data_IF_447134756415
#
_entry.id   IF_447134756415
#
_cell.length_a   1.000
_cell.length_b   1.000
_cell.length_c   1.000
_cell.angle_alpha   90.00
_cell.angle_beta   90.00
_cell.angle_gamma   90.00
#
_symmetry.space_group_name_H-M   'P 1'
#
loop_
_entity.id
_entity.type
_entity.pdbx_description
1 polymer ?
#
# COMPACT_ATOMS: atom_id res chain seq x y z
N UNK A 1 -17.55 -44.57 -39.31
CA UNK A 1 -16.47 -43.39 -40.19
C UNK A 1 -15.59 -42.40 -39.00
N UNK A 2 -14.42 -42.77 -38.80
CA UNK A 2 -13.56 -41.91 -39.39
C UNK A 2 -13.47 -40.51 -39.22
N UNK A 3 -12.64 -39.53 -39.47
CA UNK A 3 -10.79 -39.95 -38.68
C UNK A 3 -10.40 -38.52 -38.49
N UNK A 4 -9.65 -38.41 -37.27
CA UNK A 4 -8.37 -37.97 -36.73
C UNK A 4 -8.28 -36.36 -37.32
N UNK A 5 -8.03 -35.70 -36.56
CA UNK A 5 -6.82 -34.70 -36.37
C UNK A 5 -6.14 -33.72 -34.94
N UNK A 6 -5.17 -34.10 -34.20
CA UNK A 6 -3.47 -33.68 -34.51
C UNK A 6 -4.08 -32.68 -34.07
N UNK A 7 -2.74 -31.61 -33.46
CA UNK A 7 -2.04 -31.55 -32.70
C UNK A 7 -1.70 -29.92 -32.20
N UNK A 8 -1.06 -30.96 -30.74
CA UNK A 8 0.07 -30.37 -30.67
C UNK A 8 0.11 -28.41 -30.40
N UNK A 9 0.21 -27.90 -29.26
CA UNK A 9 0.75 -26.61 -28.57
C UNK A 9 2.36 -26.64 -27.66
N UNK A 10 2.91 -25.93 -28.58
CA UNK A 10 4.28 -26.52 -27.23
C UNK A 10 4.49 -25.56 -26.26
N UNK A 11 4.64 -26.02 -25.12
CA UNK A 11 5.42 -24.56 -24.04
C UNK A 11 6.96 -24.71 -24.05
N UNK A 12 7.31 -23.94 -24.71
CA UNK A 12 8.89 -23.78 -24.49
C UNK A 12 9.12 -23.06 -22.98
N UNK A 13 9.70 -24.11 -21.91
CA UNK A 13 10.56 -23.24 -20.57
C UNK A 13 11.73 -23.15 -21.25
N UNK A 14 11.69 -21.47 -20.67
CA UNK A 14 13.05 -21.43 -20.66
C UNK A 14 14.33 -21.34 -19.24
N UNK A 15 14.67 -22.14 -19.21
CA UNK A 15 15.39 -21.70 -17.96
C UNK A 15 16.71 -20.76 -17.99
N UNK A 16 16.78 -20.19 -17.15
CA UNK A 16 18.00 -18.69 -16.97
C UNK A 16 18.49 -19.64 -16.50
N UNK A 17 20.28 -19.45 -16.57
CA UNK A 17 20.90 -19.55 -15.07
C UNK A 17 21.48 -18.54 -14.96
N UNK A 18 21.75 -18.59 -13.29
CA UNK A 18 22.19 -16.86 -12.38
C UNK A 18 23.98 -17.27 -12.13
N UNK A 19 24.56 -16.16 -12.90
CA UNK A 19 25.63 -15.78 -13.11
C UNK A 19 26.02 -14.44 -11.78
N UNK A 20 26.60 -15.09 -10.74
CA UNK A 20 27.24 -14.00 -9.91
C UNK A 20 28.28 -13.58 -10.58
N UNK A 21 28.39 -11.91 -10.11
CA UNK A 21 30.01 -11.28 -10.40
C UNK A 21 30.45 -10.51 -9.36
N UNK A 22 31.84 -10.65 -8.94
CA UNK A 22 32.07 -10.45 -8.00
C UNK A 22 32.56 -8.48 -7.94
N UNK A 23 33.00 -8.17 -6.47
CA UNK A 23 33.09 -6.69 -6.61
C UNK A 23 34.11 -6.14 -7.25
N UNK A 24 34.38 -4.75 -7.58
CA UNK A 24 35.52 -4.23 -7.60
C UNK A 24 35.26 -2.29 -7.21
N UNK A 25 35.79 -2.14 -5.83
CA UNK A 25 35.81 -1.04 -5.29
C UNK A 25 37.30 -0.27 -5.97
N UNK A 26 36.61 0.82 -6.34
CA UNK A 26 37.61 1.82 -7.22
C UNK A 26 37.55 3.94 -6.37
N UNK A 27 38.66 3.63 -6.05
CA UNK A 27 38.00 5.03 -4.95
C UNK A 27 38.07 6.47 -5.72
N UNK A 28 37.75 7.42 -5.21
CA UNK A 28 37.09 8.90 -5.48
C UNK A 28 38.01 9.95 -6.53
N UNK A 29 37.55 10.39 -6.68
CA UNK A 29 37.98 11.92 -6.35
C UNK A 29 36.45 12.90 -6.27
N UNK A 30 36.66 13.64 -4.73
CA UNK A 30 36.54 14.88 -4.57
C UNK A 30 35.52 15.78 -5.62
N UNK A 31 34.00 16.36 -4.62
CA UNK A 31 34.00 17.49 -4.51
C UNK A 31 33.59 18.24 -6.35
N UNK A 32 31.66 18.09 -5.93
CA UNK A 32 31.38 19.26 -6.60
C UNK A 32 30.00 19.36 -6.09
N UNK A 33 29.65 20.30 -5.49
CA UNK A 33 28.57 20.66 -4.78
C UNK A 33 27.53 20.60 -5.38
N UNK A 34 26.56 19.59 -5.30
CA UNK A 34 24.97 19.86 -5.50
C UNK A 34 24.06 20.66 -4.91
N UNK A 35 23.82 21.67 -5.49
CA UNK A 35 23.32 23.04 -4.55
C UNK A 35 21.54 22.38 -4.99
N UNK A 36 20.97 22.51 -3.53
CA UNK A 36 20.00 22.14 -3.13
C UNK A 36 18.84 22.17 -3.90
N UNK A 37 18.48 20.85 -5.00
CA UNK A 37 17.63 20.60 -6.12
C UNK A 37 16.38 21.31 -5.14
N UNK A 38 15.47 22.63 -5.39
CA UNK A 38 13.92 22.31 -4.62
C UNK A 38 13.10 22.07 -4.03
N UNK A 39 13.24 21.46 -3.16
CA UNK A 39 12.18 20.35 -2.48
C UNK A 39 10.49 21.03 -3.23
N UNK A 40 10.29 20.24 -3.78
CA UNK A 40 8.78 20.71 -4.38
C UNK A 40 8.24 20.99 -3.02
N UNK A 41 7.48 22.64 -2.95
CA UNK A 41 6.71 23.10 -2.03
C UNK A 41 5.86 22.05 -1.41
N UNK A 42 6.30 21.78 -0.01
CA UNK A 42 5.20 20.45 0.44
C UNK A 42 3.89 21.77 0.75
N UNK A 43 2.66 20.98 0.01
CA UNK A 43 1.43 22.19 0.03
C UNK A 43 1.11 21.62 1.36
N UNK A 44 -0.35 22.86 2.03
CA UNK A 44 -0.05 22.74 3.63
C UNK A 44 -0.60 21.16 3.83
N UNK A 45 -0.10 20.29 4.54
CA UNK A 45 -0.65 19.33 5.25
C UNK A 45 -1.71 19.90 5.98
N UNK A 46 -2.96 19.41 5.37
CA UNK A 46 -4.06 19.56 6.14
C UNK A 46 -4.29 18.85 7.43
N UNK A 47 -3.90 19.45 8.19
CA UNK A 47 -3.74 18.57 9.97
C UNK A 47 -5.23 17.77 10.23
N UNK A 48 -4.55 16.47 10.19
CA UNK A 48 -5.22 15.17 10.35
C UNK A 48 -6.62 16.00 11.14
N UNK A 49 -8.30 15.56 10.87
CA UNK A 49 -9.12 16.20 11.34
C UNK A 49 -9.04 15.64 12.94
N UNK A 50 -8.96 16.32 14.11
CA UNK A 50 -9.25 16.31 15.69
C UNK A 50 -10.23 15.49 16.05
N UNK A 51 -10.98 15.02 14.75
CA UNK A 51 -12.51 14.63 15.31
C UNK A 51 -12.83 13.20 14.43
N UNK A 52 -12.11 12.52 13.66
CA UNK A 52 -12.27 11.12 12.83
C UNK A 52 -12.25 10.23 13.91
N UNK A 53 -13.21 9.21 13.90
CA UNK A 53 -13.22 8.15 14.87
C UNK A 53 -12.84 6.87 14.00
N UNK A 54 -12.05 6.12 14.75
CA UNK A 54 -11.09 4.95 14.34
C UNK A 54 -11.62 3.99 15.48
N UNK A 55 -11.17 2.54 14.79
CA UNK A 55 -11.60 1.24 15.90
C UNK A 55 -10.08 1.53 16.37
N UNK A 56 -10.17 1.09 17.71
CA UNK A 56 -9.01 0.82 18.60
C UNK A 56 -8.29 -0.81 18.93
N UNK A 57 -8.76 -1.44 18.16
CA UNK A 57 -8.51 -2.86 17.71
C UNK A 57 -8.84 -3.41 16.37
N UNK A 58 -8.24 -4.55 15.74
CA UNK A 58 -8.80 -5.72 14.69
C UNK A 58 -10.15 -6.20 15.10
N UNK A 59 -10.86 -6.24 14.54
CA UNK A 59 -12.30 -6.74 14.71
C UNK A 59 -11.89 -8.16 14.96
N UNK A 60 -12.52 -8.87 16.26
CA UNK A 60 -12.66 -10.28 15.63
C UNK A 60 -12.82 -11.05 15.28
N UNK A 61 -13.92 -10.77 14.52
CA UNK A 61 -14.76 -11.19 13.05
C UNK A 61 -13.50 -11.51 11.83
N UNK A 62 -12.18 -10.99 11.85
CA UNK A 62 -11.84 -10.90 10.83
C UNK A 62 -10.07 -11.86 11.35
N UNK A 63 -10.31 -12.32 12.86
CA UNK A 63 -8.87 -12.81 13.62
C UNK A 63 -8.50 -13.93 12.38
N UNK A 64 -9.30 -14.79 11.45
CA UNK A 64 -8.92 -15.89 10.41
C UNK A 64 -8.30 -15.27 9.49
N UNK A 65 -8.94 -13.90 8.73
CA UNK A 65 -7.58 -13.29 7.91
C UNK A 65 -6.54 -13.12 8.05
N UNK A 66 -5.22 -12.48 6.63
CA UNK A 66 -3.89 -12.35 7.06
C UNK A 66 -4.69 -10.69 7.58
N UNK A 67 -3.13 -10.44 8.57
CA UNK A 67 -3.07 -8.99 9.47
C UNK A 67 -3.34 -8.19 8.57
N UNK A 68 -2.79 -7.54 7.15
CA UNK A 68 -3.14 -6.93 6.46
C UNK A 68 -4.71 -6.17 5.86
N UNK A 69 -5.37 -7.61 5.42
CA UNK A 69 -6.84 -7.87 5.35
C UNK A 69 -7.81 -7.69 6.00
N UNK A 70 -7.33 -7.98 7.34
CA UNK A 70 -8.25 -7.95 8.90
C UNK A 70 -7.85 -6.20 9.16
N UNK A 71 -6.87 -5.43 9.09
CA UNK A 71 -6.72 -3.87 9.22
C UNK A 71 -7.90 -3.47 8.27
N UNK A 72 -7.63 -4.01 6.96
CA UNK A 72 -8.79 -2.96 6.01
C UNK A 72 -10.16 -3.34 6.23
N UNK A 73 -10.57 -4.79 6.38
CA UNK A 73 -12.46 -5.03 6.78
C UNK A 73 -12.58 -4.15 8.15
N UNK A 74 -11.39 -4.43 9.39
CA UNK A 74 -11.88 -3.85 10.49
C UNK A 74 -12.30 -2.20 10.14
N UNK A 75 -11.18 -1.07 9.48
CA UNK A 75 -10.96 0.00 9.01
C UNK A 75 -12.69 0.88 7.88
N UNK A 76 -12.68 -0.55 6.93
CA UNK A 76 -14.00 0.00 6.06
C UNK A 76 -15.21 -0.26 6.95
N UNK A 77 -15.58 -1.32 8.10
CA UNK A 77 -16.33 -1.26 8.30
C UNK A 77 -16.85 -0.21 9.66
N UNK A 78 -15.86 0.74 10.25
CA UNK A 78 -15.74 1.77 10.84
C UNK A 78 -16.21 2.37 10.03
N UNK A 79 -15.45 3.19 8.80
CA UNK A 79 -16.00 4.09 7.53
C UNK A 79 -17.52 4.12 7.49
N UNK A 80 -17.81 2.94 7.01
CA UNK A 80 -19.34 3.18 6.76
C UNK A 80 -19.83 2.82 7.96
N UNK A 81 -19.57 2.60 9.26
CA UNK A 81 -20.19 2.63 10.76
C UNK A 81 -20.57 4.81 10.60
N UNK A 82 -19.02 5.32 10.22
CA UNK A 82 -19.27 6.75 10.41
C UNK A 82 -20.16 7.63 9.15
N UNK A 83 -20.06 7.00 7.95
CA UNK A 83 -20.80 7.40 7.09
C UNK A 83 -22.55 7.47 7.07
N UNK A 84 -22.72 5.76 7.85
CA UNK A 84 -24.43 5.38 8.41
C UNK A 84 -24.31 6.81 9.78
N UNK A 85 -23.93 6.99 10.74
CA UNK A 85 -23.65 8.26 11.20
C UNK A 85 -23.75 9.52 10.62
N UNK A 86 -23.62 9.63 9.71
CA UNK A 86 -23.70 11.18 8.50
C UNK A 86 -22.35 11.69 8.50
N UNK A 87 -21.44 11.25 8.48
CA UNK A 87 -19.68 10.92 7.47
C UNK A 87 -19.29 11.85 8.68
N UNK A 88 -18.99 12.99 9.15
CA UNK A 88 -18.43 13.26 10.68
C UNK A 88 -17.64 12.81 11.40
N UNK A 89 -17.91 11.59 11.58
CA UNK A 89 -17.08 10.35 11.98
C UNK A 89 -15.81 9.79 11.24
N UNK A 90 -16.06 10.45 9.81
CA UNK A 90 -14.63 10.16 9.13
C UNK A 90 -13.88 11.33 9.17
N UNK A 91 -14.17 12.44 10.04
CA UNK A 91 -13.15 14.00 10.12
C UNK A 91 -13.03 14.66 8.86
N UNK A 92 -14.03 14.08 7.93
CA UNK A 92 -13.56 14.87 6.50
C UNK A 92 -12.56 14.68 5.80
N UNK A 93 -11.80 13.38 5.84
CA UNK A 93 -11.26 12.07 5.84
C UNK A 93 -12.03 11.05 4.42
N UNK A 94 -11.68 11.34 3.18
CA UNK A 94 -12.08 10.06 2.14
C UNK A 94 -11.67 8.64 2.66
N UNK A 95 -12.12 7.45 1.82
CA UNK A 95 -11.53 6.56 2.55
C UNK A 95 -9.90 6.34 2.27
N UNK A 96 -9.46 6.86 0.84
CA UNK A 96 -8.42 6.89 0.06
C UNK A 96 -7.98 8.13 -0.41
N UNK A 97 -7.21 8.98 -0.50
CA UNK A 97 -6.50 10.13 -1.05
C UNK A 97 -5.07 10.31 -1.16
N UNK A 98 -4.97 11.17 -1.82
CA UNK A 98 -3.40 11.51 -2.09
C UNK A 98 -2.98 11.80 -1.31
N UNK A 99 -1.68 11.04 -0.54
CA UNK A 99 -1.12 11.82 0.94
C UNK A 99 -1.72 10.97 2.03
N UNK A 100 -3.11 10.06 1.85
CA UNK A 100 -3.48 9.54 3.03
C UNK A 100 -4.87 9.34 2.94
N UNK A 101 -5.57 9.48 4.40
CA UNK A 101 -7.13 9.36 4.05
C UNK A 101 -7.51 8.75 5.10
N UNK A 102 -8.90 8.35 5.28
CA UNK A 102 -9.63 7.56 6.31
C UNK A 102 -8.61 5.62 6.59
N UNK A 103 -8.66 5.46 5.57
CA UNK A 103 -7.85 4.08 5.95
C UNK A 103 -6.21 4.24 6.38
N UNK A 104 -5.32 4.82 5.33
CA UNK A 104 -4.28 5.18 5.54
C UNK A 104 -3.62 5.47 7.30
N UNK A 105 -4.67 6.71 7.76
CA UNK A 105 -4.99 6.76 9.09
C UNK A 105 -4.87 5.43 10.21
N UNK A 106 -6.16 5.11 9.56
CA UNK A 106 -6.38 3.80 10.90
C UNK A 106 -5.65 2.72 10.93
N UNK A 107 -5.10 2.30 9.47
CA UNK A 107 -3.56 1.54 8.91
C UNK A 107 -2.65 1.74 10.35
N UNK A 108 -2.25 2.60 10.30
CA UNK A 108 -1.24 3.42 11.05
C UNK A 108 -1.52 3.13 12.43
N UNK A 109 -2.66 3.28 13.14
CA UNK A 109 -3.31 3.49 14.36
C UNK A 109 -3.80 2.05 14.74
N UNK A 110 -3.61 0.65 13.99
CA UNK A 110 -4.16 -0.27 14.02
C UNK A 110 -2.38 -1.07 14.18
N UNK A 111 -1.73 -0.43 13.59
CA UNK A 111 -0.54 -1.27 13.29
C UNK A 111 0.60 -1.04 14.15
N UNK A 112 0.63 -0.03 15.19
CA UNK A 112 1.63 0.78 16.25
C UNK A 112 3.05 0.94 15.25
#
# INVERSE_FOLDING_TARGET
>A
MRLTTLSLTVVAALTGPALAQPGATVGLPIGAGLAPKPAPAQKPVTAAPGGAIFPTAISPKYAHESAGKARQKTCLDQDNANKAAGGAGNGGLNWIQKGGGYYSECNKRLKG
#
